data_IF_135071842901
#
_entry.id   IF_135071842901
#
_cell.length_a   1.000
_cell.length_b   1.000
_cell.length_c   1.000
_cell.angle_alpha   90.00
_cell.angle_beta   90.00
_cell.angle_gamma   90.00
#
_symmetry.space_group_name_H-M   'P 1'
#
loop_
_entity.id
_entity.type
_entity.pdbx_description
1 polymer ?
#
# COMPACT_ATOMS: atom_id res chain seq x y z
N UNK A 1 -1.66 3.79 8.08
CA UNK A 1 -0.95 3.15 7.32
C UNK A 1 -1.70 2.24 6.43
N UNK A 2 -1.56 2.22 5.48
CA UNK A 2 -2.11 1.74 4.15
C UNK A 2 -2.11 -0.10 4.38
N UNK A 3 -2.86 -0.87 4.15
CA UNK A 3 -2.12 -2.40 4.10
C UNK A 3 -2.83 -2.42 2.36
N UNK A 4 -1.45 -3.29 2.51
CA UNK A 4 -1.48 -3.86 0.92
C UNK A 4 -1.21 -5.43 1.35
N UNK A 5 -2.07 -6.49 0.75
CA UNK A 5 -2.55 -7.99 1.15
C UNK A 5 -1.84 -8.58 -0.13
N UNK A 6 -1.52 -9.59 -0.20
CA UNK A 6 -1.28 -10.97 -1.30
C UNK A 6 -2.34 -11.60 -1.05
N UNK A 7 -2.76 -11.71 -2.36
CA UNK A 7 -4.51 -12.74 -2.56
C UNK A 7 -3.66 -14.66 -2.64
N UNK A 8 -4.52 -15.20 -3.15
CA UNK A 8 -4.38 -16.31 -3.19
C UNK A 8 -3.68 -16.43 -4.69
N UNK A 9 -3.93 -16.18 -5.86
CA UNK A 9 -3.09 -15.66 -6.77
C UNK A 9 -1.69 -15.10 -6.82
N UNK A 10 -1.38 -14.89 -5.96
CA UNK A 10 -0.12 -14.27 -5.81
C UNK A 10 0.18 -13.04 -5.94
N UNK A 11 -0.81 -12.32 -6.33
CA UNK A 11 -1.17 -10.83 -6.70
C UNK A 11 -0.95 -9.91 -5.48
N UNK A 12 -0.77 -8.51 -6.05
CA UNK A 12 -0.82 -7.90 -4.58
C UNK A 12 -1.75 -6.66 -4.75
N UNK A 13 -2.72 -6.48 -3.65
CA UNK A 13 -3.75 -5.91 -3.69
C UNK A 13 -3.86 -4.66 -2.40
N UNK A 14 -4.70 -3.44 -2.27
CA UNK A 14 -4.95 -2.36 -1.36
C UNK A 14 -6.03 -2.76 -0.87
N UNK A 15 -6.00 -3.44 0.67
CA UNK A 15 -6.82 -3.68 1.59
C UNK A 15 -7.54 -2.89 2.21
N UNK A 16 -7.84 -1.95 2.11
CA UNK A 16 -8.48 -0.59 2.64
C UNK A 16 -9.59 -1.22 3.62
N UNK A 17 -9.98 -2.38 4.09
CA UNK A 17 -10.61 -3.24 5.13
C UNK A 17 -10.07 -3.61 5.66
N UNK A 18 -8.91 -3.95 5.68
CA UNK A 18 -8.20 -5.03 6.18
C UNK A 18 -8.71 -6.27 6.84
N UNK A 19 -9.21 -6.90 5.61
CA UNK A 19 -10.36 -8.18 5.85
C UNK A 19 -9.39 -9.49 4.96
N UNK A 20 -8.79 -8.47 3.71
CA UNK A 20 -8.10 -9.34 2.79
C UNK A 20 -7.69 -10.74 3.73
N UNK A 21 -7.64 -11.70 3.17
CA UNK A 21 -6.99 -13.34 3.96
C UNK A 21 -5.46 -13.20 3.43
N UNK A 22 -4.22 -13.62 3.74
CA UNK A 22 -3.08 -13.77 3.64
C UNK A 22 -2.31 -12.53 3.84
N UNK A 23 -0.90 -12.58 3.07
CA UNK A 23 0.20 -11.50 3.86
C UNK A 23 -0.59 -10.14 3.64
N UNK A 24 -0.08 -9.40 4.45
CA UNK A 24 -0.11 -8.29 4.64
C UNK A 24 1.27 -7.47 4.60
N UNK A 25 1.12 -6.30 3.86
CA UNK A 25 2.53 -5.37 4.17
C UNK A 25 1.83 -4.34 4.85
N UNK A 26 2.55 -2.83 5.45
CA UNK A 26 1.84 -1.74 5.80
C UNK A 26 2.38 -0.75 5.04
N UNK A 27 2.04 0.39 4.04
CA UNK A 27 2.70 1.82 3.70
C UNK A 27 2.55 2.73 4.82
N UNK A 28 3.26 3.53 5.21
CA UNK A 28 2.84 5.02 5.99
C UNK A 28 2.09 5.55 4.85
N UNK A 29 1.17 7.04 5.29
CA UNK A 29 0.45 7.54 4.58
C UNK A 29 1.39 8.76 4.36
N UNK A 30 2.93 9.05 4.55
CA UNK A 30 4.00 9.29 4.14
C UNK A 30 4.23 9.39 2.64
N UNK A 31 4.53 10.37 2.10
CA UNK A 31 4.83 9.82 0.88
C UNK A 31 6.48 9.25 1.10
N UNK A 32 7.22 10.29 1.97
CA UNK A 32 8.45 10.16 2.11
C UNK A 32 9.25 8.35 2.73
N UNK A 33 8.47 8.06 3.48
CA UNK A 33 7.85 6.72 3.97
C UNK A 33 7.84 5.70 3.12
N UNK A 34 6.38 6.15 2.61
CA UNK A 34 6.21 4.82 1.42
C UNK A 34 6.96 4.57 0.37
N UNK A 35 8.03 5.43 0.07
CA UNK A 35 8.69 5.36 -1.31
C UNK A 35 9.84 4.42 -0.51
N UNK A 36 10.58 4.42 0.87
CA UNK A 36 11.11 3.59 1.35
C UNK A 36 10.32 2.05 1.00
N UNK A 37 9.35 1.95 1.87
CA UNK A 37 8.29 0.85 2.28
C UNK A 37 8.09 0.15 0.72
N UNK A 38 8.37 0.83 -0.41
CA UNK A 38 7.59 0.13 -1.71
C UNK A 38 8.57 -0.90 -2.38
N UNK A 39 10.23 -0.37 -1.74
CA UNK A 39 11.32 -1.16 -2.35
C UNK A 39 11.54 -2.63 -1.28
N UNK A 40 10.42 -2.64 -1.17
CA UNK A 40 10.38 -3.98 0.23
C UNK A 40 8.99 -4.80 0.16
N UNK A 41 8.22 -4.21 -0.78
CA UNK A 41 6.82 -4.36 -0.64
C UNK A 41 6.56 -6.42 -1.42
N UNK A 42 7.63 -6.39 -2.53
CA UNK A 42 7.14 -7.54 -3.28
C UNK A 42 8.12 -8.68 -2.47
N UNK A 43 8.75 -8.46 -1.35
CA UNK A 43 9.71 -9.09 -0.45
C UNK A 43 9.31 -9.61 0.32
N UNK A 44 8.56 -8.55 1.17
CA UNK A 44 7.68 -8.96 1.96
C UNK A 44 5.97 -9.59 2.04
N UNK A 45 5.48 -9.45 0.32
CA UNK A 45 4.40 -10.35 0.01
C UNK A 45 4.45 -11.39 -0.23
N UNK A 46 5.68 -11.51 -0.91
CA UNK A 46 6.31 -13.10 -1.75
C UNK A 46 5.42 -13.45 -2.71
N UNK A 47 4.91 -12.27 -3.75
CA UNK A 47 4.38 -11.78 -4.99
C UNK A 47 4.87 -12.68 -5.82
N UNK A 48 4.31 -14.03 -6.24
CA UNK A 48 4.64 -14.43 -7.25
C UNK A 48 4.69 -13.54 -9.13
N UNK A 49 3.95 -13.18 -9.35
CA UNK A 49 3.32 -12.09 -10.50
C UNK A 49 3.92 -10.77 -10.32
N UNK A 50 4.22 -10.30 -8.78
CA UNK A 50 5.18 -8.84 -8.97
C UNK A 50 3.88 -8.35 -8.11
N UNK A 51 3.43 -7.09 -8.03
CA UNK A 51 2.05 -6.27 -8.31
C UNK A 51 1.97 -5.96 -9.42
N UNK A 52 0.18 -6.19 -9.28
CA UNK A 52 -0.91 -5.76 -10.46
C UNK A 52 -0.40 -4.52 -11.24
N UNK A 53 -0.83 -4.40 -12.46
CA UNK A 53 -0.78 -3.26 -13.00
C UNK A 53 -1.44 -1.70 -12.68
N UNK A 54 -0.85 -0.82 -12.19
CA UNK A 54 -1.61 0.02 -11.85
C UNK A 54 -1.30 0.30 -10.14
N UNK A 55 -1.17 -1.21 -9.50
CA UNK A 55 -1.27 -1.12 -8.13
C UNK A 55 -0.31 -0.27 -7.33
N UNK A 56 1.01 0.78 -7.86
CA UNK A 56 0.95 1.47 -7.39
C UNK A 56 1.01 3.52 -7.57
N UNK A 57 0.26 3.36 -8.46
CA UNK A 57 -0.72 4.78 -8.84
C UNK A 57 -1.45 4.74 -7.83
N UNK A 58 -2.05 3.11 -7.65
CA UNK A 58 -3.45 3.44 -6.75
C UNK A 58 -2.72 3.72 -5.56
N UNK A 59 -1.47 3.63 -4.87
CA UNK A 59 -1.09 3.48 -3.52
C UNK A 59 -0.67 4.96 -3.54
N UNK A 60 -0.10 5.38 -4.95
CA UNK A 60 0.27 6.70 -4.32
C UNK A 60 -1.13 8.10 -4.07
N UNK A 61 -2.07 7.89 -4.90
CA UNK A 61 -3.48 8.49 -4.68
C UNK A 61 -3.66 8.25 -3.19
N UNK A 62 -3.93 7.21 -2.51
CA UNK A 62 -4.19 6.97 -1.18
C UNK A 62 -3.70 7.19 -0.38
N UNK A 63 -2.31 7.35 -0.60
CA UNK A 63 -1.12 8.14 0.24
C UNK A 63 -1.82 9.56 -0.04
N UNK A 64 -1.63 10.05 -1.15
CA UNK A 64 -1.71 11.26 -1.07
C UNK A 64 -2.97 12.44 -0.65
N UNK A 65 -4.20 11.20 -1.22
CA UNK A 65 -5.46 11.87 -0.30
C UNK A 65 -5.03 11.93 1.32
N UNK A 66 -4.30 10.95 1.87
CA UNK A 66 -4.73 10.66 3.33
C UNK A 66 -3.84 12.16 3.97
N UNK A 67 -2.18 12.17 3.02
CA UNK A 67 -1.01 13.08 3.39
C UNK A 67 -1.80 14.35 3.75
N UNK A 68 -2.98 14.62 2.73
CA UNK A 68 -3.46 16.20 2.73
C UNK A 68 -4.38 16.39 3.83
N UNK A 69 -4.97 15.64 4.38
CA UNK A 69 -6.16 15.33 5.23
C UNK A 69 -4.83 15.43 6.39
N UNK A 70 -3.55 15.40 7.16
CA UNK A 70 -3.65 15.46 7.89
C UNK A 70 -2.78 16.88 8.08
N UNK A 71 -2.76 17.82 7.15
CA UNK A 71 -2.57 19.37 7.26
C UNK A 71 -3.74 20.18 7.13
N UNK A 72 -4.95 19.66 6.90
CA UNK A 72 -5.93 20.69 7.44
C UNK A 72 -6.82 20.96 8.82
N UNK A 73 -6.01 19.78 9.67
CA UNK A 73 -6.61 20.40 10.85
C UNK A 73 -5.61 21.18 11.59
N UNK A 74 -4.51 22.46 10.93
CA UNK A 74 -3.81 23.44 11.71
C UNK A 74 -4.73 24.05 11.15
N UNK A 75 -5.60 25.02 11.14
CA UNK A 75 -6.05 26.28 10.95
C UNK A 75 -6.53 27.24 12.03
#
# INVERSE_FOLDING_TARGET
MLRIASTQGGEAEIDRLQVLPGRGAYLCYSRECAGRGRKKLAHALRTRGGPAEGLFDEIDREIGSRDNFGKDESS
#
